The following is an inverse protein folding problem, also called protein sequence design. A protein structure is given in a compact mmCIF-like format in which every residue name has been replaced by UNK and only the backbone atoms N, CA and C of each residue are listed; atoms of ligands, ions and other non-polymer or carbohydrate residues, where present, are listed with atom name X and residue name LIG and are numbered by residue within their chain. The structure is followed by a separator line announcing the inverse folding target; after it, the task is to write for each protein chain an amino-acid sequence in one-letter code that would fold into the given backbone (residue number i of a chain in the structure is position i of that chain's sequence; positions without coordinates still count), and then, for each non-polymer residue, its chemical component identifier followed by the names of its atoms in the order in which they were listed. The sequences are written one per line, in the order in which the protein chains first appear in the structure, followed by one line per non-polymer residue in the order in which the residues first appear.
data_IF_033630189757
#
_entry.id   IF_033630189757
#
_cell.length_a   1.000
_cell.length_b   1.000
_cell.length_c   1.000
_cell.angle_alpha   90.00
_cell.angle_beta   90.00
_cell.angle_gamma   90.00
#
_symmetry.space_group_name_H-M   'P 1'
#
loop_
_entity.id
_entity.type
_entity.pdbx_description
1 polymer ?
#
# COMPACT_ATOMS: atom_id res chain seq x y z
N UNK A 1 -2.01 25.95 5.38
CA UNK A 1 -2.01 24.85 4.78
C UNK A 1 -1.03 23.82 5.69
N UNK A 2 -1.39 23.07 5.94
CA UNK A 2 -0.40 22.09 6.54
C UNK A 2 0.20 21.09 5.49
N UNK A 3 1.86 21.53 5.32
CA UNK A 3 2.83 20.65 4.83
C UNK A 3 2.60 19.25 5.06
N UNK A 4 2.54 18.46 6.25
CA UNK A 4 2.81 17.70 6.62
C UNK A 4 1.69 16.70 6.45
N UNK A 5 0.40 16.94 5.89
CA UNK A 5 -0.88 16.03 5.20
C UNK A 5 -0.33 15.48 3.34
N UNK A 6 -0.02 16.33 3.11
CA UNK A 6 0.61 15.70 1.83
C UNK A 6 1.64 15.11 1.56
N UNK A 7 2.86 15.68 2.04
CA UNK A 7 4.24 14.35 2.86
C UNK A 7 3.44 12.98 3.19
N UNK A 8 2.61 12.85 3.84
CA UNK A 8 2.08 12.00 4.48
C UNK A 8 1.64 10.97 3.37
N UNK A 9 0.81 11.57 2.81
CA UNK A 9 0.23 10.61 1.66
C UNK A 9 1.35 10.02 0.30
N UNK A 10 2.53 10.80 -0.01
CA UNK A 10 2.92 10.60 -1.03
C UNK A 10 4.35 8.97 -0.45
N UNK A 11 4.44 9.20 1.21
CA UNK A 11 4.89 8.54 1.83
C UNK A 11 4.06 7.34 1.65
N UNK A 12 2.57 6.85 2.03
CA UNK A 12 2.26 5.71 1.96
C UNK A 12 1.60 5.05 0.35
N UNK A 13 1.70 5.93 -0.61
CA UNK A 13 1.69 5.72 -1.63
C UNK A 13 2.60 4.61 -2.23
N UNK A 14 4.00 5.25 -1.89
CA UNK A 14 5.34 4.66 -2.30
C UNK A 14 5.31 3.35 -1.22
N UNK A 15 4.77 3.99 -0.17
CA UNK A 15 4.93 1.94 0.79
C UNK A 15 3.97 0.84 0.32
N UNK A 16 3.12 1.23 -0.90
CA UNK A 16 2.08 0.85 -0.97
C UNK A 16 2.71 -0.19 -1.95
N UNK A 17 3.42 0.68 -3.08
CA UNK A 17 4.00 -0.04 -4.29
C UNK A 17 4.83 -0.43 -4.30
N UNK A 18 6.09 -0.11 -3.07
CA UNK A 18 7.06 -0.76 -2.89
C UNK A 18 6.88 -2.33 -1.91
N UNK A 19 5.46 -2.91 -1.46
CA UNK A 19 4.92 -3.76 -1.04
C UNK A 19 4.43 -4.75 -2.06
N UNK A 20 3.69 -3.86 -2.75
CA UNK A 20 3.44 -4.64 -4.21
C UNK A 20 4.35 -5.59 -4.64
N UNK A 21 5.44 -4.51 -5.19
CA UNK A 21 6.60 -5.31 -5.96
C UNK A 21 7.13 -6.36 -5.10
N UNK A 22 7.19 -6.31 -3.96
CA UNK A 22 8.14 -7.24 -3.08
C UNK A 22 7.03 -8.54 -3.42
N UNK A 23 5.68 -8.79 -2.88
CA UNK A 23 4.90 -9.66 -3.33
C UNK A 23 4.90 -10.37 -4.73
N UNK A 24 4.89 -8.93 -5.71
CA UNK A 24 5.08 -10.25 -6.85
C UNK A 24 6.50 -10.94 -6.93
N UNK A 25 7.61 -10.47 -6.50
CA UNK A 25 8.39 -11.06 -6.68
C UNK A 25 8.44 -12.26 -6.08
N UNK A 26 8.05 -12.07 -4.49
CA UNK A 26 7.97 -13.58 -3.60
C UNK A 26 6.65 -14.62 -4.44
N UNK A 27 6.37 -14.39 -5.47
CA UNK A 27 5.05 -15.03 -6.03
C UNK A 27 6.06 -15.65 -7.18
N UNK A 28 6.83 -14.89 -7.79
CA UNK A 28 7.38 -15.45 -8.75
C UNK A 28 8.19 -16.61 -8.63
N UNK A 29 8.87 -16.14 -7.17
CA UNK A 29 10.09 -17.24 -6.61
C UNK A 29 9.21 -18.29 -6.32
N UNK A 30 8.32 -18.39 -5.74
CA UNK A 30 7.69 -19.23 -5.21
C UNK A 30 7.17 -20.62 -6.44
N UNK A 31 6.47 -19.74 -7.78
CA UNK A 31 6.41 -20.29 -8.71
C UNK A 31 7.79 -21.16 -9.40
N UNK A 32 8.70 -20.43 -9.60
CA UNK A 32 9.82 -20.74 -9.96
C UNK A 32 10.57 -22.05 -9.45
N UNK A 33 10.42 -22.07 -8.12
CA UNK A 33 10.48 -23.10 -6.70
C UNK A 33 10.10 -24.69 -7.43
N UNK A 34 8.94 -24.34 -7.41
CA UNK A 34 7.43 -25.18 -7.82
C UNK A 34 7.49 -25.98 -9.42
N UNK A 35 7.62 -25.22 -10.11
CA UNK A 35 8.10 -25.48 -11.43
C UNK A 35 9.45 -26.76 -11.66
N UNK A 36 10.66 -25.84 -10.73
CA UNK A 36 11.56 -27.00 -11.33
C UNK A 36 11.76 -28.32 -10.30
N UNK A 37 10.68 -29.07 -9.25
CA UNK A 37 10.53 -29.52 -8.80
C UNK A 37 11.67 -30.07 -7.47
N UNK A 38 11.98 -29.13 -7.16
CA UNK A 38 13.30 -28.96 -5.78
C UNK A 38 12.75 -29.48 -4.74
N UNK A 39 12.35 -31.10 -4.86
CA UNK A 39 11.77 -32.00 -3.96
C UNK A 39 12.33 -31.24 -2.17
N UNK A 40 13.02 -31.09 -2.36
CA UNK A 40 14.02 -30.87 -0.60
C UNK A 40 13.97 -29.52 -0.32
N UNK A 41 13.17 -28.46 -0.92
CA UNK A 41 12.93 -27.04 0.02
C UNK A 41 11.64 -26.70 0.32
N UNK A 42 11.12 -28.03 0.69
CA UNK A 42 9.56 -27.58 1.64
C UNK A 42 9.62 -26.39 2.43
N UNK A 43 10.53 -26.08 3.10
CA UNK A 43 10.71 -25.13 4.40
C UNK A 43 10.88 -23.64 3.88
N UNK A 44 12.18 -23.51 2.45
CA UNK A 44 12.11 -22.60 1.81
C UNK A 44 10.62 -21.44 1.41
N UNK A 45 9.81 -23.24 0.41
CA UNK A 45 8.45 -22.21 -0.42
C UNK A 45 7.56 -22.11 1.22
N UNK A 46 7.54 -22.43 1.93
CA UNK A 46 6.81 -22.38 3.50
C UNK A 46 7.36 -21.00 3.71
N UNK A 47 8.85 -20.28 3.73
CA UNK A 47 8.74 -19.19 4.25
C UNK A 47 8.39 -18.53 2.98
N UNK A 48 8.78 -18.64 2.03
CA UNK A 48 8.24 -17.46 0.79
C UNK A 48 6.95 -17.53 0.70
N UNK A 49 6.09 -18.18 0.71
CA UNK A 49 4.50 -18.42 1.09
C UNK A 49 4.26 -17.21 2.10
N UNK A 50 4.63 -17.68 3.53
CA UNK A 50 4.25 -16.94 4.30
C UNK A 50 4.73 -15.22 4.46
N UNK A 51 5.90 -15.27 3.78
CA UNK A 51 6.98 -13.87 3.37
C UNK A 51 5.32 -12.93 2.36
N UNK A 52 5.24 -13.49 1.02
CA UNK A 52 3.57 -13.21 0.27
C UNK A 52 2.69 -12.68 0.82
N UNK A 53 2.19 -13.57 2.20
CA UNK A 53 1.27 -13.62 2.64
C UNK A 53 1.13 -12.36 3.59
N UNK A 54 2.32 -12.31 4.08
CA UNK A 54 2.51 -11.11 5.20
C UNK A 54 2.67 -9.67 4.19
N UNK A 55 3.42 -10.01 2.44
CA UNK A 55 3.28 -8.76 1.87
C UNK A 55 1.76 -8.17 1.38
N UNK A 56 1.40 -8.96 0.93
CA UNK A 56 -0.16 -8.75 0.64
C UNK A 56 -0.54 -7.98 1.77
N UNK A 57 -0.93 -9.10 2.95
CA UNK A 57 -1.87 -8.22 4.25
C UNK A 57 -1.08 -6.52 4.34
N UNK A 58 0.14 -6.22 4.20
CA UNK A 58 0.68 -4.75 4.77
C UNK A 58 0.25 -4.06 3.50
N UNK A 59 0.33 -4.41 2.01
CA UNK A 59 -0.40 -3.46 1.12
C UNK A 59 -1.80 -3.79 0.93
N UNK A 60 -2.75 -4.59 1.70
CA UNK A 60 -4.07 -4.38 1.05
C UNK A 60 -3.88 -3.36 2.97
N UNK A 61 -3.58 -3.15 3.82
CA UNK A 61 -3.48 -2.21 4.74
C UNK A 61 -3.11 -0.55 4.34
N UNK A 62 -1.98 -0.49 3.36
CA UNK A 62 -1.80 0.36 3.18
C UNK A 62 -2.03 1.12 1.66
N UNK A 63 -2.91 0.42 1.42
CA UNK A 63 -3.90 0.60 0.71
C UNK A 63 -5.20 1.62 0.76
N UNK A 64 -5.75 0.95 2.39
CA UNK A 64 -6.76 1.20 3.17
C UNK A 64 -6.65 2.77 3.36
N UNK A 65 -4.82 3.10 3.91
CA UNK A 65 -4.89 3.82 4.66
C UNK A 65 -4.52 5.03 3.80
N UNK A 66 -3.94 4.37 1.81
CA UNK A 66 -3.76 5.88 1.25
C UNK A 66 -5.38 6.36 1.18
N UNK A 67 -6.14 5.33 0.79
CA UNK A 67 -7.55 5.75 0.64
C UNK A 67 -8.15 7.07 1.46
N UNK A 68 -8.14 6.45 3.40
CA UNK A 68 -8.43 7.17 3.95
C UNK A 68 -7.99 8.37 4.42
N UNK A 69 -6.59 8.71 4.21
CA UNK A 69 -6.14 9.73 4.01
C UNK A 69 -6.49 10.76 2.71
N UNK A 70 -6.93 9.77 1.38
CA UNK A 70 -7.00 10.76 0.32
C UNK A 70 -8.67 11.70 0.69
N UNK A 71 -9.67 10.37 1.21
CA UNK A 71 -10.51 11.47 1.55
C UNK A 71 -10.72 12.27 3.27
N UNK A 72 -9.72 12.55 3.75
CA UNK A 72 -9.52 13.53 5.13
C UNK A 72 -9.05 14.86 3.90
N UNK A 73 -8.21 14.11 2.93
CA UNK A 73 -7.80 15.70 1.97
C UNK A 73 -8.66 16.21 1.31
N UNK A 74 -9.53 15.44 0.99
CA UNK A 74 -10.77 16.15 0.02
C UNK A 74 -11.57 16.34 0.94
N UNK A 75 -12.35 16.23 2.08
CA UNK A 75 -12.94 16.73 3.28
C UNK A 75 -12.45 17.89 3.80
N UNK A 76 -11.13 18.36 3.60
CA UNK A 76 -10.25 19.22 4.82
C UNK A 76 -10.45 20.57 3.28
N UNK A 77 -10.36 20.57 1.71
CA UNK A 77 -10.88 21.09 0.78
C UNK A 77 -11.88 21.65 0.60
N UNK A 78 -13.54 20.97 1.37
CA UNK A 78 -14.60 21.47 0.63
C UNK A 78 -14.80 22.18 2.04
N UNK A 79 -14.82 22.25 3.04
CA UNK A 79 -14.69 23.19 3.88
C UNK A 79 -14.26 24.33 4.24
N UNK A 80 -12.68 24.56 3.61
CA UNK A 80 -12.49 25.44 2.94
C UNK A 80 -13.32 26.69 1.89
N UNK A 81 -13.47 25.60 0.90
CA UNK A 81 -14.27 26.43 -0.22
C UNK A 81 -15.80 26.97 0.04
N UNK A 82 -16.29 26.32 0.84
CA UNK A 82 -17.42 26.89 1.77
C UNK A 82 -17.76 28.13 2.36
N UNK A 83 -16.28 27.99 3.14
CA UNK A 83 -16.05 29.26 4.27
C UNK A 83 -15.71 30.80 3.17
N UNK A 84 -15.12 30.29 2.06
CA UNK A 84 -14.84 31.35 0.80
C UNK A 84 -15.77 31.77 0.40
N UNK A 85 -16.56 30.86 0.21
CA UNK A 85 -18.31 31.55 -0.35
C UNK A 85 -19.16 31.97 0.38
N UNK A 86 -19.31 31.88 1.63
CA UNK A 86 -19.80 32.98 2.48
C UNK A 86 -19.46 33.89 2.56
N UNK A 87 -18.39 34.23 2.15
CA UNK A 87 -17.16 35.68 2.44
C UNK A 87 -18.10 36.51 1.58
N UNK A 88 -18.58 35.58 0.30
CA UNK A 88 -18.01 36.89 -1.11
C UNK A 88 -19.32 37.30 -1.13
N UNK A 89 -20.68 36.30 -0.25
CA UNK A 89 -22.18 36.32 -0.47
C UNK A 89 -22.65 37.53 0.62
#
# INVERSE_FOLDING_TARGET
MKPLSIDRHCTVERLHDDLETIYSLLWLAIDSIEQHKLIEIDHVTHGLRLATDKAWAQMSAAKQLQDELYQEFLASNQSSKRAQTEVKA
#
